data_IF_494919923000
#
_entry.id   IF_494919923000
#
_cell.length_a   1.000
_cell.length_b   1.000
_cell.length_c   1.000
_cell.angle_alpha   90.00
_cell.angle_beta   90.00
_cell.angle_gamma   90.00
#
_symmetry.space_group_name_H-M   'P 1'
#
loop_
_entity.id
_entity.type
_entity.pdbx_description
1 polymer ?
#
# COMPACT_ATOMS: atom_id res chain seq x y z
N UNK A 1 -42.12 45.54 -63.69
CA UNK A 1 -43.08 45.27 -62.70
C UNK A 1 -42.50 44.45 -61.58
N UNK A 2 -42.64 45.46 -60.02
CA UNK A 2 -41.79 44.58 -58.52
C UNK A 2 -41.66 43.32 -58.79
N UNK A 3 -40.77 42.70 -58.05
CA UNK A 3 -40.40 41.25 -57.95
C UNK A 3 -40.62 40.46 -57.35
N UNK A 4 -41.38 39.17 -57.23
CA UNK A 4 -42.54 38.39 -56.13
C UNK A 4 -41.38 37.98 -55.16
N UNK A 5 -42.12 37.62 -53.39
CA UNK A 5 -42.01 36.97 -52.40
C UNK A 5 -40.57 35.96 -52.56
N UNK A 6 -40.16 35.89 -51.60
CA UNK A 6 -39.37 35.14 -50.96
C UNK A 6 -39.97 35.45 -49.34
N UNK A 7 -40.58 34.53 -48.45
CA UNK A 7 -41.36 34.18 -47.14
C UNK A 7 -39.71 34.39 -46.47
N UNK A 8 -39.78 35.05 -45.29
CA UNK A 8 -38.36 35.05 -44.41
C UNK A 8 -38.87 33.65 -43.49
N UNK A 9 -38.64 32.77 -43.71
CA UNK A 9 -38.38 31.47 -43.26
C UNK A 9 -38.07 32.14 -41.89
N UNK A 10 -39.10 31.96 -40.80
CA UNK A 10 -38.82 32.24 -39.24
C UNK A 10 -38.04 30.81 -39.16
N UNK A 11 -36.43 31.20 -38.93
CA UNK A 11 -35.61 30.39 -38.36
C UNK A 11 -36.27 31.02 -36.76
N UNK A 12 -37.14 30.45 -36.43
CA UNK A 12 -37.38 30.53 -34.76
C UNK A 12 -36.18 30.07 -33.77
N UNK A 13 -35.15 30.57 -34.06
CA UNK A 13 -33.78 30.65 -33.30
C UNK A 13 -34.52 29.91 -31.87
N UNK A 14 -34.52 29.14 -31.15
CA UNK A 14 -34.96 28.34 -30.41
C UNK A 14 -34.43 29.21 -29.23
N UNK A 15 -35.08 29.73 -28.21
CA UNK A 15 -35.10 30.60 -27.13
C UNK A 15 -33.78 30.29 -26.30
N UNK A 16 -33.20 31.86 -26.55
CA UNK A 16 -31.66 31.28 -25.97
C UNK A 16 -31.15 30.66 -24.29
N UNK A 17 -32.52 30.86 -23.72
CA UNK A 17 -33.23 30.45 -22.44
C UNK A 17 -32.45 28.55 -22.37
N UNK A 18 -33.57 27.90 -23.81
CA UNK A 18 -33.26 26.48 -23.88
C UNK A 18 -32.39 26.09 -23.77
N UNK A 19 -31.76 26.97 -24.89
CA UNK A 19 -29.92 26.83 -25.14
C UNK A 19 -29.21 26.74 -24.27
N UNK A 20 -29.09 27.59 -23.20
CA UNK A 20 -28.68 28.07 -21.65
C UNK A 20 -28.92 26.19 -21.14
N UNK A 21 -30.53 26.21 -20.80
CA UNK A 21 -30.73 25.11 -20.14
C UNK A 21 -30.35 23.81 -20.81
N UNK A 22 -29.72 23.45 -21.74
CA UNK A 22 -29.90 22.30 -22.54
C UNK A 22 -27.94 22.11 -22.50
N UNK A 23 -27.31 23.65 -22.39
CA UNK A 23 -25.85 23.66 -22.77
C UNK A 23 -25.39 23.02 -20.54
N UNK A 24 -26.10 23.65 -19.71
CA UNK A 24 -25.96 22.95 -18.66
C UNK A 24 -26.43 21.76 -18.20
N UNK A 25 -27.24 20.93 -18.93
CA UNK A 25 -27.44 19.64 -18.95
C UNK A 25 -26.43 18.84 -19.45
N UNK A 26 -26.01 19.13 -20.87
CA UNK A 26 -24.82 18.28 -20.85
C UNK A 26 -23.89 18.17 -20.23
N UNK A 27 -23.27 19.73 -19.60
CA UNK A 27 -22.24 20.03 -19.03
C UNK A 27 -22.44 19.48 -17.39
N UNK A 28 -23.05 19.02 -17.22
CA UNK A 28 -23.60 17.93 -15.68
C UNK A 28 -23.26 17.01 -16.46
N UNK A 29 -23.66 16.01 -17.36
CA UNK A 29 -24.16 14.63 -17.72
C UNK A 29 -22.30 14.34 -18.12
N UNK A 30 -21.66 15.18 -18.85
CA UNK A 30 -19.84 15.07 -19.10
C UNK A 30 -19.58 15.09 -17.88
N UNK A 31 -19.46 15.95 -16.93
CA UNK A 31 -18.92 15.89 -15.39
C UNK A 31 -19.27 14.84 -14.54
N UNK A 32 -20.29 14.35 -15.12
CA UNK A 32 -21.10 12.84 -14.28
C UNK A 32 -20.02 11.51 -15.04
N UNK A 33 -20.09 11.71 -16.16
CA UNK A 33 -19.42 10.27 -16.37
C UNK A 33 -17.90 10.99 -16.30
N UNK A 34 -16.93 11.81 -16.24
CA UNK A 34 -15.73 12.16 -16.29
C UNK A 34 -15.87 11.72 -14.22
N UNK A 35 -16.42 11.81 -13.46
CA UNK A 35 -16.53 11.39 -12.19
C UNK A 35 -16.72 10.23 -11.77
N UNK A 36 -17.54 9.45 -12.33
CA UNK A 36 -17.76 8.37 -12.54
C UNK A 36 -16.21 7.27 -13.18
N UNK A 37 -15.75 7.71 -14.19
CA UNK A 37 -15.09 7.02 -15.09
C UNK A 37 -13.42 7.08 -13.56
N UNK A 38 -13.55 8.65 -13.30
CA UNK A 38 -12.23 8.66 -12.29
C UNK A 38 -12.23 7.66 -11.50
N UNK A 39 -13.51 7.79 -10.36
CA UNK A 39 -13.76 6.84 -9.58
C UNK A 39 -13.74 5.24 -9.45
N UNK A 40 -14.17 4.68 -10.78
CA UNK A 40 -13.49 3.66 -11.28
C UNK A 40 -12.04 3.24 -11.39
N UNK A 41 -11.56 4.14 -11.59
CA UNK A 41 -10.10 3.80 -12.15
C UNK A 41 -9.13 4.52 -10.56
N UNK A 42 -9.77 4.74 -9.86
CA UNK A 42 -9.11 5.15 -8.56
C UNK A 42 -9.54 3.59 -7.66
N UNK A 43 -10.93 2.86 -7.60
CA UNK A 43 -11.33 2.17 -7.20
C UNK A 43 -10.62 0.61 -7.66
N UNK A 44 -10.09 0.75 -8.62
CA UNK A 44 -9.16 -0.31 -9.04
C UNK A 44 -7.61 -0.40 -8.97
N UNK A 45 -7.31 0.82 -8.53
CA UNK A 45 -6.06 1.30 -8.32
C UNK A 45 -5.92 0.92 -6.31
N UNK A 46 -6.69 1.01 -5.90
CA UNK A 46 -7.22 0.65 -4.43
C UNK A 46 -6.54 -0.52 -4.08
N UNK A 47 -7.97 -1.39 -4.69
CA UNK A 47 -7.52 -3.10 -4.90
C UNK A 47 -6.72 -3.79 -5.24
N UNK A 48 -5.68 -2.76 -6.38
CA UNK A 48 -4.21 -3.48 -6.65
C UNK A 48 -3.63 -3.17 -5.67
N UNK A 49 -3.79 -2.22 -4.92
CA UNK A 49 -2.22 -1.72 -3.60
C UNK A 49 -3.13 -2.79 -2.37
N UNK A 50 -4.17 -2.74 -2.24
CA UNK A 50 -5.00 -4.16 -1.44
C UNK A 50 -4.27 -4.77 -1.23
N UNK A 51 -3.82 -5.65 -2.75
CA UNK A 51 -3.66 -7.29 -3.04
C UNK A 51 -2.54 -6.97 -3.05
N UNK A 52 -1.35 -6.08 -3.35
CA UNK A 52 -0.08 -6.04 -3.20
C UNK A 52 0.25 -6.14 -1.66
N UNK A 53 -0.76 -5.71 -0.96
CA UNK A 53 -0.34 -5.28 0.28
C UNK A 53 -0.60 -6.21 1.48
N UNK A 54 -1.55 -7.64 1.09
CA UNK A 54 -1.67 -8.71 1.07
C UNK A 54 -0.87 -9.63 0.86
N UNK A 55 -0.36 -9.58 -0.45
CA UNK A 55 0.72 -10.70 -1.12
C UNK A 55 1.92 -10.30 -0.27
N UNK A 56 2.31 -9.58 0.37
CA UNK A 56 3.47 -8.92 1.02
C UNK A 56 3.51 -9.49 2.84
N UNK A 57 2.37 -9.30 2.85
CA UNK A 57 1.79 -9.77 4.46
C UNK A 57 1.92 -11.04 4.29
N UNK A 58 1.42 -11.94 3.97
CA UNK A 58 1.57 -12.92 3.11
C UNK A 58 2.70 -13.63 3.28
N UNK A 59 4.01 -13.56 2.19
CA UNK A 59 5.29 -13.72 2.29
C UNK A 59 5.59 -13.56 3.57
N UNK A 60 5.62 -12.10 4.49
CA UNK A 60 6.22 -11.58 5.84
C UNK A 60 5.83 -12.54 6.69
N UNK A 61 4.85 -13.12 6.88
CA UNK A 61 4.53 -14.41 7.58
C UNK A 61 4.72 -15.66 7.22
N UNK A 62 4.65 -15.83 6.50
CA UNK A 62 5.53 -17.01 5.70
C UNK A 62 6.92 -17.01 6.28
N UNK A 63 7.82 -16.21 5.50
CA UNK A 63 9.22 -15.99 6.01
C UNK A 63 9.77 -16.18 7.70
N UNK A 64 8.70 -15.23 8.07
CA UNK A 64 8.57 -15.63 10.26
C UNK A 64 8.44 -16.09 10.61
N UNK A 65 7.23 -17.34 9.91
CA UNK A 65 7.31 -18.57 10.75
C UNK A 65 8.48 -19.42 9.82
N UNK A 66 9.03 -19.43 8.59
CA UNK A 66 10.31 -20.19 8.49
C UNK A 66 11.59 -19.81 9.34
N UNK A 67 11.56 -18.76 9.58
CA UNK A 67 12.88 -18.10 10.22
C UNK A 67 12.42 -18.19 12.06
N UNK A 68 11.23 -18.58 12.30
CA UNK A 68 10.76 -18.82 13.95
C UNK A 68 11.24 -20.63 14.14
N UNK A 69 10.77 -21.20 13.20
CA UNK A 69 11.37 -22.56 13.32
C UNK A 69 12.39 -22.69 12.89
N UNK A 70 13.47 -22.07 12.40
CA UNK A 70 15.15 -22.04 11.89
C UNK A 70 15.44 -21.60 13.19
N UNK A 71 15.32 -21.08 14.21
CA UNK A 71 15.68 -20.82 15.26
C UNK A 71 15.23 -20.79 16.75
N UNK A 72 14.35 -22.03 16.46
CA UNK A 72 14.00 -22.81 17.31
C UNK A 72 15.31 -23.69 18.41
N UNK A 73 15.55 -23.67 19.18
CA UNK A 73 16.69 -24.23 20.13
C UNK A 73 16.89 -25.93 19.28
N UNK A 74 15.94 -26.86 19.22
CA UNK A 74 15.96 -28.08 18.72
C UNK A 74 16.73 -28.14 17.23
N UNK A 75 16.32 -26.92 16.47
CA UNK A 75 16.65 -27.03 14.97
C UNK A 75 18.12 -26.63 15.08
N UNK A 76 18.59 -25.77 16.09
CA UNK A 76 20.01 -25.42 16.04
C UNK A 76 21.00 -26.26 16.43
N UNK A 77 20.37 -27.04 17.26
CA UNK A 77 20.96 -28.22 18.19
C UNK A 77 21.16 -29.19 17.03
N UNK A 78 20.42 -29.45 16.18
CA UNK A 78 20.42 -30.26 15.01
C UNK A 78 20.85 -30.28 14.10
N UNK A 79 21.24 -28.62 13.71
CA UNK A 79 22.33 -28.32 12.77
C UNK A 79 23.83 -28.16 13.13
N UNK A 80 23.83 -27.70 14.22
CA UNK A 80 25.00 -27.85 15.28
C UNK A 80 26.00 -28.94 15.14
N UNK A 81 24.63 -30.42 15.58
CA UNK A 81 25.20 -32.00 15.46
C UNK A 81 25.27 -32.03 14.11
N UNK A 82 24.74 -31.56 13.21
CA UNK A 82 25.44 -32.37 11.67
C UNK A 82 26.37 -31.23 11.33
N UNK A 83 27.25 -30.30 11.41
CA UNK A 83 27.99 -29.75 11.13
C UNK A 83 29.11 -30.18 12.42
N UNK A 84 29.24 -31.20 13.28
CA UNK A 84 30.10 -31.54 14.19
C UNK A 84 30.73 -30.44 15.56
N UNK A 85 29.60 -29.03 15.08
CA UNK A 85 30.05 -28.21 16.30
C UNK A 85 29.30 -28.36 17.68
N UNK A 86 29.89 -28.49 18.59
CA UNK A 86 29.66 -28.60 19.81
C UNK A 86 30.01 -27.13 20.23
N UNK A 87 28.53 -26.04 20.32
CA UNK A 87 28.40 -25.14 20.83
C UNK A 87 27.64 -24.85 22.19
N UNK A 88 28.62 -24.79 23.19
CA UNK A 88 27.88 -24.98 24.91
C UNK A 88 27.59 -23.16 24.94
N UNK A 89 26.35 -23.42 25.82
CA UNK A 89 25.89 -21.40 26.17
C UNK A 89 27.26 -21.64 26.96
N UNK A 90 27.61 -20.27 26.92
CA UNK A 90 28.91 -19.71 28.11
C UNK A 90 28.58 -19.76 28.95
N UNK A 91 29.46 -19.95 30.20
CA UNK A 91 29.25 -20.00 31.29
C UNK A 91 29.43 -18.24 31.95
N UNK A 92 28.71 -17.43 32.81
CA UNK A 92 28.56 -16.44 33.00
C UNK A 92 30.11 -15.75 33.39
N UNK A 93 30.90 -16.51 34.27
CA UNK A 93 31.91 -16.25 34.33
C UNK A 93 33.06 -16.40 33.17
N UNK A 94 32.92 -16.82 31.74
CA UNK A 94 33.63 -16.50 30.22
C UNK A 94 33.04 -15.59 29.97
N UNK A 95 32.36 -14.57 30.49
CA UNK A 95 31.20 -13.36 29.67
C UNK A 95 32.08 -12.06 30.31
N UNK A 96 33.14 -11.82 29.44
CA UNK A 96 33.60 -10.09 29.73
C UNK A 96 32.92 -9.23 29.25
N UNK A 97 31.95 -8.54 29.76
CA UNK A 97 31.50 -7.18 29.82
C UNK A 97 31.93 -6.16 29.40
N UNK A 98 32.50 -5.67 28.49
CA UNK A 98 33.49 -4.09 27.76
C UNK A 98 32.46 -2.96 28.15
N UNK A 99 33.14 -2.47 29.06
CA UNK A 99 32.35 -1.04 29.22
C UNK A 99 32.45 -0.08 28.24
N UNK A 100 31.45 0.23 27.86
CA UNK A 100 31.23 1.19 26.94
C UNK A 100 32.26 2.45 26.96
N UNK A 101 32.54 2.62 25.88
CA UNK A 101 33.82 3.74 26.06
C UNK A 101 32.53 5.27 26.13
N UNK A 102 32.91 6.21 27.33
CA UNK A 102 32.60 7.78 27.61
C UNK A 102 32.16 8.05 25.67
N UNK A 103 30.88 7.77 25.80
CA UNK A 103 29.93 8.21 24.49
C UNK A 103 28.97 7.54 23.84
N UNK A 104 29.24 6.14 24.20
CA UNK A 104 28.04 4.98 23.96
C UNK A 104 27.11 4.88 24.90
N UNK A 105 26.15 5.59 24.41
CA UNK A 105 24.43 5.27 25.18
C UNK A 105 24.38 3.57 25.43
N UNK A 106 24.39 2.63 25.95
CA UNK A 106 24.54 1.05 25.90
C UNK A 106 23.10 0.92 26.70
N UNK A 107 22.22 0.71 25.82
CA UNK A 107 20.66 0.31 26.62
C UNK A 107 20.58 -0.89 26.35
N UNK A 108 20.75 -2.02 27.79
CA UNK A 108 20.39 -3.26 28.44
C UNK A 108 19.39 -3.47 27.67
N UNK A 109 19.28 -4.80 26.73
CA UNK A 109 17.95 -5.04 26.58
C UNK A 109 17.56 -6.37 27.90
N UNK A 110 17.20 -6.12 28.88
CA UNK A 110 16.92 -6.90 29.78
C UNK A 110 16.57 -8.65 29.98
N UNK A 111 16.68 -8.99 28.73
CA UNK A 111 15.94 -10.13 28.85
C UNK A 111 16.53 -11.27 29.43
N UNK A 112 17.74 -11.28 30.04
CA UNK A 112 18.37 -12.12 30.34
C UNK A 112 19.16 -12.41 31.92
N UNK A 113 18.27 -11.14 32.74
CA UNK A 113 18.26 -11.26 33.99
C UNK A 113 18.19 -12.00 34.93
N UNK A 114 16.73 -12.80 34.76
CA UNK A 114 16.83 -13.90 35.55
C UNK A 114 16.18 -15.02 34.30
N UNK A 115 17.46 -15.98 34.93
CA UNK A 115 17.21 -17.44 34.56
C UNK A 115 18.37 -18.01 35.55
#
# INVERSE_FOLDING_TARGET
>A
MKRNRKKRVHASLMPTRWVSVLLLVVGFSIAYVLLDSTCGSLSERIRALEAEQEDIAFKLRREQNRWGLMTTTEQIDLALNRHGLNMLLPRGDQVVRLDAAPGGVYRPRDQFANR
#
